data_IF_386647772435
#
_entry.id   IF_386647772435
#
_cell.length_a   1.000
_cell.length_b   1.000
_cell.length_c   1.000
_cell.angle_alpha   90.00
_cell.angle_beta   90.00
_cell.angle_gamma   90.00
#
_symmetry.space_group_name_H-M   'P 1'
#
loop_
_entity.id
_entity.type
_entity.pdbx_description
1 polymer ?
#
# COMPACT_ATOMS: atom_id res chain seq x y z
N UNK A 1 -29.46 -13.65 36.46
CA UNK A 1 -29.96 -15.21 36.19
C UNK A 1 -29.36 -15.84 35.15
N UNK A 2 -28.80 -16.73 35.33
CA UNK A 2 -28.40 -17.87 34.41
C UNK A 2 -28.99 -19.11 34.10
N UNK A 3 -28.92 -18.93 32.62
CA UNK A 3 -28.85 -19.89 31.18
C UNK A 3 -28.07 -20.30 30.95
N UNK A 4 -28.42 -21.90 30.95
CA UNK A 4 -27.47 -22.95 30.76
C UNK A 4 -27.59 -23.76 29.47
N UNK A 5 -26.35 -24.09 28.88
CA UNK A 5 -25.91 -24.48 28.01
C UNK A 5 -27.32 -25.71 27.61
N UNK A 6 -26.92 -25.73 25.52
CA UNK A 6 -27.14 -27.18 25.43
C UNK A 6 -26.13 -27.21 23.97
N UNK A 7 -25.58 -28.39 24.61
CA UNK A 7 -24.60 -28.88 23.04
C UNK A 7 -25.21 -30.10 22.54
N UNK A 8 -25.25 -29.76 21.14
CA UNK A 8 -25.78 -31.37 20.11
C UNK A 8 -23.99 -31.45 19.82
N UNK A 9 -23.37 -32.74 19.92
CA UNK A 9 -22.63 -33.34 19.10
C UNK A 9 -23.37 -34.57 18.17
N UNK A 10 -22.60 -34.40 16.89
CA UNK A 10 -23.38 -35.30 16.13
C UNK A 10 -21.93 -35.78 15.37
N UNK A 11 -21.84 -37.87 15.03
CA UNK A 11 -20.44 -38.25 14.76
C UNK A 11 -20.27 -38.17 13.84
N UNK A 12 -18.60 -38.27 13.45
CA UNK A 12 -17.95 -38.85 12.22
C UNK A 12 -18.38 -39.77 11.72
N UNK A 13 -17.79 -39.56 10.36
CA UNK A 13 -17.52 -40.11 8.73
C UNK A 13 -16.10 -40.05 8.23
N UNK A 14 -14.84 -41.22 8.89
CA UNK A 14 -13.82 -41.11 7.85
C UNK A 14 -13.93 -41.88 6.90
N UNK A 15 -13.44 -41.03 5.79
CA UNK A 15 -13.13 -41.86 4.76
C UNK A 15 -11.42 -41.58 4.14
N UNK A 16 -10.66 -43.02 4.33
CA UNK A 16 -8.85 -42.79 4.07
C UNK A 16 -9.13 -43.74 2.48
N UNK A 17 -8.55 -42.95 1.64
CA UNK A 17 -8.07 -43.35 0.23
C UNK A 17 -6.71 -43.38 0.06
N UNK A 18 -5.90 -44.79 0.50
CA UNK A 18 -4.74 -45.17 0.12
C UNK A 18 -4.71 -45.41 -1.53
N UNK A 19 -3.65 -44.98 -2.92
CA UNK A 19 -3.53 -45.21 -4.07
C UNK A 19 -2.17 -45.15 -4.10
N UNK A 20 -1.41 -46.07 -4.43
CA UNK A 20 0.17 -46.33 -4.34
C UNK A 20 0.80 -45.45 -5.54
N UNK A 21 1.92 -45.94 -4.67
CA UNK A 21 3.26 -45.53 -5.34
C UNK A 21 3.74 -46.60 -6.83
N UNK A 22 4.66 -46.24 -7.29
CA UNK A 22 5.69 -47.08 -8.39
C UNK A 22 5.86 -46.02 -9.02
N UNK A 23 7.66 -46.35 -9.92
CA UNK A 23 8.83 -46.92 -9.83
C UNK A 23 9.99 -46.87 -10.08
N UNK A 24 11.34 -46.36 -9.63
CA UNK A 24 12.71 -46.78 -9.73
C UNK A 24 12.75 -46.22 -11.27
N UNK A 25 14.22 -45.89 -11.37
CA UNK A 25 15.20 -45.88 -11.01
C UNK A 25 16.44 -45.73 -12.11
N UNK A 26 17.56 -45.15 -12.25
CA UNK A 26 18.82 -45.87 -12.37
C UNK A 26 19.69 -44.39 -12.01
N UNK A 27 21.00 -45.33 -11.57
CA UNK A 27 22.20 -44.97 -10.70
C UNK A 27 23.32 -44.49 -11.57
N UNK A 28 24.10 -43.85 -10.93
CA UNK A 28 25.90 -43.89 -11.36
C UNK A 28 25.82 -42.84 -11.88
N UNK A 29 27.25 -42.16 -11.65
CA UNK A 29 28.18 -41.27 -12.55
C UNK A 29 28.42 -40.26 -11.48
N UNK A 30 29.79 -40.07 -11.10
CA UNK A 30 30.99 -39.41 -10.40
C UNK A 30 31.63 -38.61 -10.29
N UNK A 31 32.48 -37.33 -10.10
CA UNK A 31 32.23 -36.25 -9.70
C UNK A 31 33.15 -35.61 -10.91
N UNK A 32 32.84 -34.05 -10.77
CA UNK A 32 33.44 -33.16 -11.97
C UNK A 32 33.23 -31.89 -11.52
N UNK A 33 33.76 -31.00 -10.72
CA UNK A 33 34.50 -29.88 -10.89
C UNK A 33 35.76 -29.73 -12.01
N UNK A 34 35.48 -28.81 -12.67
CA UNK A 34 35.90 -27.46 -12.76
C UNK A 34 35.45 -26.31 -12.97
N UNK A 35 35.79 -25.11 -13.02
CA UNK A 35 35.73 -23.47 -13.45
C UNK A 35 34.80 -22.59 -12.78
N UNK A 36 35.13 -21.87 -12.04
CA UNK A 36 34.42 -20.46 -11.73
C UNK A 36 33.90 -19.69 -12.73
N UNK A 37 32.66 -19.80 -13.05
CA UNK A 37 32.20 -18.71 -13.67
C UNK A 37 32.24 -17.53 -12.85
N UNK A 38 32.73 -16.94 -13.10
CA UNK A 38 33.20 -15.46 -12.98
C UNK A 38 31.73 -14.98 -13.39
N UNK A 39 30.66 -14.71 -12.60
CA UNK A 39 29.39 -13.90 -13.07
C UNK A 39 29.89 -12.58 -12.95
N UNK A 40 30.22 -12.03 -13.94
CA UNK A 40 30.68 -10.47 -13.99
C UNK A 40 29.11 -10.29 -13.29
N UNK A 41 29.39 -9.50 -11.99
CA UNK A 41 27.89 -8.09 -12.08
C UNK A 41 28.62 -7.34 -12.72
N UNK A 42 27.97 -6.76 -14.04
CA UNK A 42 27.70 -5.40 -14.67
C UNK A 42 27.05 -4.89 -14.17
N UNK A 43 27.35 -4.40 -12.77
CA UNK A 43 26.64 -2.94 -12.24
C UNK A 43 27.34 -1.97 -12.72
N UNK A 44 26.17 -2.23 -13.83
CA UNK A 44 25.31 -0.70 -14.41
C UNK A 44 25.22 0.24 -13.03
N UNK A 45 26.00 1.20 -12.74
CA UNK A 45 25.81 1.89 -11.72
C UNK A 45 25.11 3.21 -12.15
N UNK A 46 24.36 2.99 -12.52
CA UNK A 46 23.05 4.59 -12.87
C UNK A 46 23.16 5.13 -11.34
N UNK A 47 24.03 5.69 -11.24
CA UNK A 47 23.69 6.94 -10.17
C UNK A 47 22.33 7.22 -9.76
N UNK A 48 21.98 6.37 -8.67
CA UNK A 48 20.81 6.00 -7.85
C UNK A 48 20.29 7.52 -8.00
N UNK A 49 19.53 8.04 -8.55
CA UNK A 49 18.61 9.20 -8.06
C UNK A 49 17.98 8.74 -6.58
N UNK A 50 18.05 9.53 -5.70
CA UNK A 50 17.81 9.32 -3.86
C UNK A 50 16.20 9.06 -4.48
N UNK A 51 15.85 8.23 -3.61
CA UNK A 51 13.97 7.94 -3.48
C UNK A 51 13.94 9.07 -3.54
N UNK A 52 11.97 8.96 -4.55
CA UNK A 52 11.30 10.53 -3.93
C UNK A 52 10.75 10.44 -2.53
N UNK A 53 10.41 11.04 -1.43
CA UNK A 53 9.61 10.63 -0.15
C UNK A 53 8.16 11.47 -0.07
N UNK A 54 7.49 11.05 0.69
CA UNK A 54 6.27 11.32 0.42
C UNK A 54 5.99 12.93 1.12
N UNK A 55 7.01 13.44 1.75
CA UNK A 55 6.91 14.91 2.37
C UNK A 55 7.52 15.41 0.82
N UNK A 56 8.81 15.47 0.19
CA UNK A 56 8.99 15.79 -1.01
C UNK A 56 7.76 15.51 -2.23
N UNK A 57 6.93 14.41 -2.29
CA UNK A 57 5.86 14.64 -3.03
C UNK A 57 4.93 15.98 -2.50
N UNK A 58 4.42 15.59 -1.71
CA UNK A 58 3.96 16.80 -0.90
C UNK A 58 3.79 18.15 -1.29
N UNK A 59 5.57 18.37 -0.82
CA UNK A 59 6.02 20.09 -1.37
C UNK A 59 5.82 20.27 -2.79
N UNK A 60 5.75 19.20 -3.69
CA UNK A 60 5.94 19.54 -4.92
C UNK A 60 4.54 19.42 -5.68
N UNK A 61 3.64 18.95 -4.59
CA UNK A 61 1.87 18.89 -5.09
C UNK A 61 1.38 20.40 -4.19
N UNK A 62 1.90 20.95 -2.69
CA UNK A 62 1.17 21.75 -2.59
C UNK A 62 1.77 23.19 -3.27
N UNK A 63 2.74 23.16 -3.90
CA UNK A 63 3.09 24.41 -5.24
C UNK A 63 1.89 24.55 -5.92
N UNK A 64 1.05 23.56 -5.90
CA UNK A 64 0.18 23.88 -7.14
C UNK A 64 -1.32 23.89 -6.45
N UNK A 65 -1.57 23.17 -5.49
CA UNK A 65 -2.66 22.76 -5.06
C UNK A 65 -2.62 23.34 -3.54
N UNK A 66 -2.74 24.74 -3.32
CA UNK A 66 -2.94 26.02 -2.52
C UNK A 66 -3.22 25.35 -1.25
N UNK A 67 -4.52 24.87 -1.57
CA UNK A 67 -5.66 24.75 -0.20
C UNK A 67 -4.29 23.57 0.41
N UNK A 68 -3.95 22.64 -0.03
CA UNK A 68 -3.69 21.47 0.40
C UNK A 68 -2.17 22.12 1.79
N UNK A 69 -2.42 21.84 2.80
CA UNK A 69 -1.49 22.06 4.23
C UNK A 69 -1.26 20.53 4.95
N UNK A 70 0.20 20.32 5.20
CA UNK A 70 0.85 19.45 5.87
C UNK A 70 0.55 19.42 7.23
N UNK A 71 -0.41 18.01 7.46
CA UNK A 71 -1.16 17.79 8.97
C UNK A 71 -0.24 16.66 9.26
N UNK A 72 0.45 16.35 9.19
CA UNK A 72 1.16 15.36 9.96
C UNK A 72 2.72 14.76 8.85
N UNK A 73 3.45 14.05 9.51
CA UNK A 73 4.64 12.89 8.87
C UNK A 73 4.02 11.91 9.91
N UNK A 74 3.81 10.91 9.29
CA UNK A 74 4.04 9.51 9.58
C UNK A 74 5.06 8.40 9.99
N UNK A 75 5.26 8.26 10.73
CA UNK A 75 6.37 7.16 11.89
C UNK A 75 5.59 5.71 12.08
N UNK A 76 7.02 4.98 11.85
CA UNK A 76 6.10 3.22 12.30
C UNK A 76 5.53 3.11 13.58
N UNK A 77 5.86 4.06 14.33
CA UNK A 77 4.91 3.59 15.60
C UNK A 77 3.33 4.65 15.94
N UNK A 78 3.43 5.52 14.64
CA UNK A 78 1.99 6.40 14.89
C UNK A 78 1.28 5.68 13.57
N UNK A 79 1.75 5.08 12.43
CA UNK A 79 0.86 4.53 11.51
C UNK A 79 -0.33 3.43 12.18
N UNK A 80 -1.42 4.74 11.62
CA UNK A 80 -2.73 3.43 12.24
C UNK A 80 -2.77 2.36 11.69
N UNK A 81 -2.23 1.90 10.00
CA UNK A 81 -1.97 0.70 8.99
C UNK A 81 -0.73 -0.23 9.69
N UNK A 82 0.14 0.44 10.84
CA UNK A 82 1.02 -0.52 11.32
C UNK A 82 2.09 -0.69 9.71
N UNK A 83 2.10 -0.19 8.52
CA UNK A 83 2.76 -0.87 7.52
C UNK A 83 3.84 0.09 7.33
N UNK A 84 4.63 1.15 7.60
CA UNK A 84 5.78 1.73 7.00
C UNK A 84 6.95 0.95 7.39
N UNK A 85 7.54 1.08 6.38
CA UNK A 85 9.05 0.40 6.44
C UNK A 85 8.96 -1.44 6.29
N UNK A 86 7.54 -1.87 6.26
CA UNK A 86 7.73 -3.12 6.35
C UNK A 86 7.95 -3.69 4.71
N UNK A 87 8.12 -5.05 4.30
CA UNK A 87 8.58 -5.31 2.99
C UNK A 87 7.14 -5.03 1.96
N UNK A 88 7.67 -4.76 0.76
CA UNK A 88 6.83 -4.10 0.25
C UNK A 88 5.63 -3.41 -0.17
N UNK A 89 5.68 -2.40 1.02
CA UNK A 89 4.94 -1.60 1.79
C UNK A 89 5.61 -0.42 1.78
N UNK A 90 5.05 0.98 2.00
CA UNK A 90 5.61 2.31 1.90
C UNK A 90 6.49 3.07 2.66
N UNK A 91 7.62 3.28 2.32
CA UNK A 91 9.08 3.55 2.82
C UNK A 91 8.43 5.15 3.22
N UNK A 92 7.50 6.08 3.09
CA UNK A 92 7.34 7.16 3.67
C UNK A 92 5.88 7.73 3.35
N UNK A 93 5.40 8.50 4.67
CA UNK A 93 4.14 8.79 4.49
C UNK A 93 3.61 9.77 5.07
N UNK A 94 3.29 10.96 4.22
CA UNK A 94 2.57 12.35 4.98
C UNK A 94 1.14 12.31 4.82
N UNK A 95 -0.02 13.17 6.18
CA UNK A 95 -0.85 13.18 5.58
C UNK A 95 -1.29 14.68 5.50
N UNK A 96 -2.14 15.25 4.96
CA UNK A 96 -2.37 17.06 4.56
C UNK A 96 -3.99 16.97 5.06
N UNK A 97 -4.29 18.22 5.51
CA UNK A 97 -5.93 18.78 4.92
C UNK A 97 -5.68 19.57 3.88
N UNK A 98 -7.10 19.65 3.18
CA UNK A 98 -7.70 20.81 2.12
C UNK A 98 -8.66 21.78 3.23
N UNK A 99 -8.40 22.57 2.70
CA UNK A 99 -8.75 24.23 3.43
C UNK A 99 -10.45 24.13 3.07
N UNK A 100 -10.77 23.35 1.24
CA UNK A 100 -11.68 22.99 0.60
C UNK A 100 -12.99 22.49 1.44
N UNK A 101 -12.66 21.74 2.07
CA UNK A 101 -13.04 20.61 3.36
C UNK A 101 -14.29 21.27 4.47
N UNK A 102 -15.32 21.21 4.60
CA UNK A 102 -16.38 21.41 5.49
C UNK A 102 -15.63 21.02 6.77
N UNK A 103 -15.65 21.48 8.07
CA UNK A 103 -15.33 21.11 9.45
C UNK A 103 -16.62 20.20 9.57
N UNK A 104 -17.51 20.53 9.36
CA UNK A 104 -19.08 19.57 9.78
C UNK A 104 -18.88 18.20 9.15
N UNK A 105 -18.24 18.14 7.85
CA UNK A 105 -18.26 17.01 7.21
C UNK A 105 -17.08 15.86 7.61
N UNK A 106 -16.31 16.47 8.61
CA UNK A 106 -15.03 15.78 9.27
C UNK A 106 -15.05 15.69 10.40
N UNK A 107 -16.30 15.98 11.08
CA UNK A 107 -16.15 16.12 12.72
C UNK A 107 -16.28 14.79 13.51
N UNK A 108 -16.22 13.67 13.05
CA UNK A 108 -16.03 12.60 13.37
C UNK A 108 -14.52 11.56 13.01
N UNK A 109 -13.85 12.65 12.49
CA UNK A 109 -12.49 12.11 11.98
C UNK A 109 -11.35 12.56 12.85
N UNK A 110 -10.50 11.47 12.44
CA UNK A 110 -9.18 11.81 13.53
C UNK A 110 -8.23 12.57 12.78
N UNK A 111 -7.42 13.40 13.51
CA UNK A 111 -6.29 14.31 13.21
C UNK A 111 -5.29 13.07 11.68
N UNK A 112 -5.48 13.71 10.50
CA UNK A 112 -4.23 12.87 9.77
C UNK A 112 -5.28 11.83 8.71
N UNK A 113 -6.49 11.59 9.22
CA UNK A 113 -7.34 10.86 8.28
C UNK A 113 -7.60 11.32 7.17
N UNK A 114 -7.56 10.77 5.64
CA UNK A 114 -7.70 10.78 4.36
C UNK A 114 -8.95 11.99 4.10
N UNK A 115 -10.24 11.80 5.01
CA UNK A 115 -11.45 12.62 4.76
C UNK A 115 -11.34 14.00 5.18
N UNK A 116 -9.64 14.52 5.70
CA UNK A 116 -9.88 15.74 6.08
C UNK A 116 -9.03 16.41 4.91
N UNK A 117 -8.24 15.60 4.31
CA UNK A 117 -7.56 16.08 3.13
C UNK A 117 -7.10 14.81 1.86
N UNK A 118 -6.12 14.46 2.80
CA UNK A 118 -5.60 12.98 1.69
C UNK A 118 -3.91 12.86 2.52
N UNK A 119 -3.60 11.98 2.23
CA UNK A 119 -2.39 11.50 2.17
C UNK A 119 -1.67 11.00 1.22
N UNK A 120 -0.28 10.96 1.12
CA UNK A 120 0.70 10.68 0.23
C UNK A 120 1.97 9.46 1.09
N UNK A 121 2.14 8.30 -0.30
CA UNK A 121 2.55 7.13 0.27
C UNK A 121 3.70 6.91 -0.37
N UNK A 122 4.67 7.02 -0.26
CA UNK A 122 5.61 6.27 -1.07
C UNK A 122 6.43 5.24 -1.03
N UNK A 123 6.72 4.55 -1.97
CA UNK A 123 7.10 3.32 -2.35
C UNK A 123 8.29 2.98 -2.36
N UNK A 124 9.42 1.38 -2.63
CA UNK A 124 10.28 1.60 -3.06
C UNK A 124 10.50 1.00 -4.42
N UNK A 125 9.14 0.62 -4.69
CA UNK A 125 8.68 0.13 -6.65
C UNK A 125 7.13 1.01 -7.09
N UNK A 126 7.24 1.29 -8.13
CA UNK A 126 5.50 1.13 -8.74
C UNK A 126 4.39 0.31 -8.46
N UNK A 127 5.30 -0.83 -8.76
CA UNK A 127 4.20 -2.57 -8.30
C UNK A 127 3.67 -1.97 -7.03
N UNK A 128 4.53 -1.66 -5.94
CA UNK A 128 4.02 -1.91 -4.66
C UNK A 128 3.20 -0.36 -4.58
N UNK A 129 3.25 0.93 -5.04
CA UNK A 129 2.61 1.34 -5.04
C UNK A 129 0.81 1.83 -5.19
N UNK A 130 1.11 0.67 -6.89
CA UNK A 130 0.05 0.10 -7.41
C UNK A 130 -0.90 -0.90 -6.38
N UNK A 131 -0.56 -2.08 -6.41
CA UNK A 131 -1.21 -2.96 -5.97
C UNK A 131 -1.95 -2.43 -3.84
N UNK A 132 -0.98 -1.19 -3.13
CA UNK A 132 -1.52 -0.63 -2.71
C UNK A 132 -3.22 0.03 -2.63
N UNK A 133 -2.77 0.57 -3.86
CA UNK A 133 -4.14 1.92 -4.43
C UNK A 133 -5.69 0.58 -4.62
N UNK A 134 -5.05 -0.89 -5.22
CA UNK A 134 -5.94 -1.48 -5.73
C UNK A 134 -6.41 -1.87 -4.89
N UNK A 135 -5.49 -2.92 -3.56
CA UNK A 135 -5.76 -3.12 -2.08
C UNK A 135 -7.17 -2.30 -1.44
N UNK A 136 -6.99 -0.85 -1.57
CA UNK A 136 -7.48 -0.03 -0.61
C UNK A 136 -8.85 0.37 -1.86
N UNK A 137 -9.10 0.28 -3.20
CA UNK A 137 -9.93 0.21 -3.65
C UNK A 137 -10.61 -1.10 -3.52
N UNK A 138 -10.60 -2.27 -3.17
CA UNK A 138 -11.34 -3.26 -3.12
C UNK A 138 -11.68 -3.73 -1.79
N UNK A 139 -10.95 -2.77 -0.91
CA UNK A 139 -12.10 -3.17 0.48
C UNK A 139 -12.62 -1.75 0.56
N UNK A 140 -12.77 -0.61 -0.37
CA UNK A 140 -13.74 0.23 -0.06
C UNK A 140 -14.61 0.32 -0.88
N UNK A 141 -14.32 -0.77 -1.74
CA UNK A 141 -15.32 -0.88 -3.20
C UNK A 141 -16.86 -0.92 -2.74
N UNK A 142 -17.46 -1.13 -1.31
CA UNK A 142 -18.78 -1.57 -0.77
C UNK A 142 -19.14 -0.56 0.23
N UNK A 143 -18.19 0.46 0.50
CA UNK A 143 -18.24 1.18 1.63
C UNK A 143 -18.44 2.82 0.87
N UNK A 144 -19.53 3.48 0.44
CA UNK A 144 -18.99 4.90 -0.18
C UNK A 144 -18.76 6.22 0.52
N UNK A 145 -18.91 5.80 2.10
CA UNK A 145 -18.06 6.63 3.00
C UNK A 145 -16.60 6.41 3.64
N UNK A 146 -15.64 5.05 3.05
CA UNK A 146 -14.76 5.02 2.75
C UNK A 146 -14.32 5.57 1.54
N UNK A 147 -15.13 5.61 0.50
CA UNK A 147 -14.79 6.20 -0.86
C UNK A 147 -13.49 7.27 -0.81
N UNK A 148 -12.09 7.41 -1.63
CA UNK A 148 -11.10 8.09 -2.16
C UNK A 148 -11.18 8.54 -3.53
N UNK A 149 -10.37 9.03 -3.84
CA UNK A 149 -9.74 9.38 -5.31
C UNK A 149 -8.40 8.74 -4.73
N UNK A 150 -8.01 7.99 -5.94
CA UNK A 150 -6.42 7.47 -6.19
C UNK A 150 -5.78 7.85 -7.09
N UNK A 151 -4.27 8.07 -6.93
CA UNK A 151 -3.64 8.54 -7.87
C UNK A 151 -2.39 8.10 -8.33
N UNK A 152 -2.08 6.92 -8.80
CA UNK A 152 -0.30 6.46 -8.50
C UNK A 152 0.57 7.63 -9.65
N UNK A 153 1.81 7.52 -9.03
CA UNK A 153 2.69 8.08 -10.04
C UNK A 153 4.20 7.41 -10.11
N UNK A 154 4.72 6.69 -10.57
CA UNK A 154 5.88 6.16 -10.11
C UNK A 154 5.64 5.08 -9.45
N UNK A 155 6.77 6.27 -7.87
CA UNK A 155 6.51 4.80 -6.95
C UNK A 155 5.65 5.65 -5.72
N UNK A 156 4.79 6.47 -6.30
CA UNK A 156 4.07 7.53 -5.37
C UNK A 156 2.60 7.46 -5.58
N UNK A 157 1.98 7.09 -4.49
CA UNK A 157 0.49 7.12 -4.13
C UNK A 157 0.04 8.43 -3.44
N UNK A 158 -1.05 9.26 -3.78
CA UNK A 158 -1.05 10.33 -3.73
C UNK A 158 -3.21 9.45 -3.19
N UNK A 159 -3.61 9.70 -2.14
CA UNK A 159 -5.10 9.62 -1.86
C UNK A 159 -5.64 11.19 -0.88
N UNK A 160 -6.66 10.83 -2.02
CA UNK A 160 -7.68 12.30 -1.46
C UNK A 160 -8.98 11.75 -1.45
N UNK A 161 -9.53 12.87 -0.33
CA UNK A 161 -10.56 12.99 -0.04
C UNK A 161 -12.38 12.78 -0.73
N UNK A 162 -12.66 11.82 -0.47
CA UNK A 162 -14.34 12.10 -1.28
C UNK A 162 -14.96 13.37 -1.29
N UNK A 163 -14.83 14.23 0.10
CA UNK A 163 -15.52 15.31 0.26
C UNK A 163 -14.77 16.70 -0.80
N UNK A 164 -13.93 15.92 -1.45
CA UNK A 164 -13.86 17.12 -2.74
C UNK A 164 -14.09 16.33 -3.56
N UNK A 165 -14.84 17.76 -4.55
CA UNK A 165 -15.34 17.66 -5.94
C UNK A 165 -14.63 16.70 -7.05
N UNK A 166 -14.72 16.19 -7.91
CA UNK A 166 -14.09 15.16 -8.88
C UNK A 166 -13.18 16.41 -9.63
N UNK A 167 -13.38 18.04 -9.64
CA UNK A 167 -12.76 19.07 -9.84
C UNK A 167 -11.65 19.35 -9.59
N UNK A 168 -11.78 19.60 -8.28
CA UNK A 168 -10.68 19.52 -7.02
C UNK A 168 -9.74 18.72 -7.04
N UNK A 169 -10.34 17.13 -7.07
CA UNK A 169 -9.63 15.86 -6.66
C UNK A 169 -9.00 15.72 -7.96
N UNK A 170 -9.38 16.14 -9.30
CA UNK A 170 -8.52 16.22 -10.69
C UNK A 170 -7.22 17.38 -10.48
N UNK A 171 -7.28 18.39 -9.16
CA UNK A 171 -6.21 19.39 -9.80
C UNK A 171 -4.77 18.28 -8.63
N UNK A 172 -5.16 17.27 -7.82
CA UNK A 172 -4.04 16.65 -7.64
C UNK A 172 -3.36 15.44 -8.13
N UNK A 173 -5.03 15.28 -8.75
CA UNK A 173 -3.93 14.09 -10.05
C UNK A 173 -3.48 14.86 -11.43
N UNK A 174 -3.34 15.91 -11.38
CA UNK A 174 -2.56 17.04 -12.34
C UNK A 174 -1.00 17.40 -11.68
N UNK A 175 -1.44 17.80 -10.53
CA UNK A 175 -0.08 17.68 -9.84
C UNK A 175 0.74 16.57 -9.71
N UNK A 176 0.07 15.51 -9.26
CA UNK A 176 0.56 14.16 -9.36
C UNK A 176 1.61 14.10 -10.05
N UNK A 177 0.86 14.00 -11.34
CA UNK A 177 0.97 13.19 -12.78
C UNK A 177 3.06 14.36 -12.77
N UNK A 178 3.46 15.61 -12.37
CA UNK A 178 4.37 16.14 -12.32
C UNK A 178 5.82 15.67 -11.19
N UNK A 179 5.31 14.76 -10.44
CA UNK A 179 6.24 14.37 -9.67
C UNK A 179 7.46 13.28 -10.18
N UNK A 180 7.69 13.42 -10.86
CA UNK A 180 8.83 12.16 -11.71
C UNK A 180 9.90 13.12 -11.83
#
# INVERSE_FOLDING_TARGET
MKQTLTITAAALLIATLAACSNTKADSSGTPASPAAAKHSSTTKQETASKPLTAGTAFDKISATVTSAKLSGTVTAENDPNHLLGRPSQYTSKVTFSDSRISADDVSGTDKGDVDRGGAIESFASPSDAKARAEYIQAVTKSMPALSEYDYVQGTTLVRVSHYLTPKQAGEYKAAAANLD
#
